data_IF_426020889617
#
_entry.id   IF_426020889617
#
_cell.length_a   1.000
_cell.length_b   1.000
_cell.length_c   1.000
_cell.angle_alpha   90.00
_cell.angle_beta   90.00
_cell.angle_gamma   90.00
#
_symmetry.space_group_name_H-M   'P 1'
#
loop_
_entity.id
_entity.type
_entity.pdbx_description
1 polymer ?
#
# COMPACT_ATOMS: atom_id res chain seq x y z
N UNK A 1 -18.01 6.36 7.56
CA UNK A 1 -17.23 5.13 7.02
C UNK A 1 -16.26 4.57 8.20
N UNK A 2 -15.60 5.82 8.81
CA UNK A 2 -14.38 5.07 9.57
C UNK A 2 -15.57 4.74 10.62
N UNK A 3 -16.46 5.36 11.09
CA UNK A 3 -17.26 4.71 11.88
C UNK A 3 -17.75 3.00 11.72
N UNK A 4 -18.19 2.55 10.60
CA UNK A 4 -17.85 1.27 9.56
C UNK A 4 -16.84 0.42 10.16
N UNK A 5 -15.78 1.02 9.80
CA UNK A 5 -14.35 0.13 9.99
C UNK A 5 -14.48 -0.18 11.56
N UNK A 6 -14.36 0.97 12.52
CA UNK A 6 -14.24 0.80 14.04
C UNK A 6 -15.12 -0.35 14.58
N UNK A 7 -16.71 -0.59 13.66
CA UNK A 7 -17.37 -1.51 13.73
C UNK A 7 -17.38 -2.89 13.12
N UNK A 8 -16.77 -3.22 12.00
CA UNK A 8 -16.73 -4.13 11.19
C UNK A 8 -15.54 -4.19 10.85
N UNK A 9 -14.61 -4.45 11.52
CA UNK A 9 -12.95 -4.13 10.66
C UNK A 9 -12.94 -5.37 10.01
N UNK A 10 -13.23 -6.64 10.14
CA UNK A 10 -13.16 -7.53 9.29
C UNK A 10 -14.50 -8.20 8.70
N UNK A 11 -15.03 -7.37 7.74
CA UNK A 11 -16.33 -7.57 7.41
C UNK A 11 -15.70 -7.69 5.96
N UNK A 12 -16.58 -8.33 4.88
CA UNK A 12 -15.95 -8.28 3.29
C UNK A 12 -15.84 -7.03 2.66
N UNK A 13 -16.67 -6.35 3.09
CA UNK A 13 -16.19 -4.68 2.69
C UNK A 13 -15.24 -4.08 3.20
N UNK A 14 -14.55 -4.20 4.45
CA UNK A 14 -13.59 -3.54 4.88
C UNK A 14 -12.41 -3.43 4.08
N UNK A 15 -11.84 -4.35 3.70
CA UNK A 15 -10.23 -3.76 3.12
C UNK A 15 -10.45 -3.11 2.24
N UNK A 16 -11.70 -2.81 1.37
CA UNK A 16 -11.81 -2.08 0.09
C UNK A 16 -11.91 -0.47 0.85
N UNK A 17 -12.67 -0.68 1.88
CA UNK A 17 -12.67 0.89 2.76
C UNK A 17 -11.46 1.20 3.43
N UNK A 18 -10.41 0.20 3.79
CA UNK A 18 -9.12 0.49 4.36
C UNK A 18 -7.87 0.84 3.25
N UNK A 19 -8.43 0.71 2.13
CA UNK A 19 -7.79 1.13 1.25
C UNK A 19 -7.91 2.14 0.65
N UNK A 20 -8.95 2.23 0.19
CA UNK A 20 -9.57 3.75 0.12
C UNK A 20 -9.15 5.12 0.94
N UNK A 21 -9.48 4.55 2.37
CA UNK A 21 -8.95 5.58 3.29
C UNK A 21 -7.47 5.90 3.06
N UNK A 22 -6.63 4.42 3.08
CA UNK A 22 -5.45 4.99 3.08
C UNK A 22 -5.13 5.85 1.44
N UNK A 23 -5.53 5.48 0.58
CA UNK A 23 -5.47 6.03 -1.31
C UNK A 23 -6.31 7.74 -0.59
N UNK A 24 -7.08 7.89 0.19
CA UNK A 24 -7.31 9.44 0.29
C UNK A 24 -6.25 10.18 1.22
N UNK A 25 -6.00 9.78 2.19
CA UNK A 25 -4.67 10.29 3.04
C UNK A 25 -3.50 10.15 1.98
N UNK A 26 -3.12 9.34 1.51
CA UNK A 26 -1.84 9.50 0.65
C UNK A 26 -2.63 10.92 -0.45
N UNK A 27 -3.33 10.86 -0.85
CA UNK A 27 -3.40 11.93 -1.73
C UNK A 27 -3.09 13.37 -1.29
N UNK A 28 -4.20 13.20 -0.07
CA UNK A 28 -3.68 14.70 1.23
C UNK A 28 -2.17 14.98 1.64
N UNK A 29 -1.25 13.94 1.52
CA UNK A 29 0.30 14.43 1.89
C UNK A 29 0.05 13.97 3.24
N UNK A 30 -0.93 12.62 3.88
CA UNK A 30 -1.32 12.63 5.38
C UNK A 30 -0.80 10.84 5.15
N UNK A 31 0.74 11.03 4.92
CA UNK A 31 1.38 9.36 4.49
C UNK A 31 1.37 8.93 5.92
N UNK A 32 1.59 9.42 7.14
CA UNK A 32 1.65 8.47 8.37
C UNK A 32 0.40 8.07 8.63
N UNK A 33 -0.83 8.56 8.31
CA UNK A 33 -2.33 8.17 8.38
C UNK A 33 -2.31 6.75 7.25
N UNK A 34 -2.10 7.64 5.97
CA UNK A 34 -1.60 6.44 4.86
C UNK A 34 -1.30 4.87 5.20
N UNK A 35 0.09 5.33 5.78
CA UNK A 35 0.21 3.74 6.17
C UNK A 35 0.28 3.14 7.08
N UNK A 36 -0.87 3.81 8.02
CA UNK A 36 -1.81 2.76 9.00
C UNK A 36 -2.51 2.10 8.14
N UNK A 37 -3.44 2.69 7.48
CA UNK A 37 -4.95 2.20 6.95
C UNK A 37 -4.54 1.06 5.69
N UNK A 38 -3.24 1.25 5.09
CA UNK A 38 -2.87 0.23 4.03
C UNK A 38 -2.00 -0.80 4.94
N UNK A 39 -1.26 -0.94 6.26
CA UNK A 39 -1.27 -1.37 6.75
C UNK A 39 -2.29 -2.80 7.33
N UNK A 40 -3.48 -2.04 7.60
CA UNK A 40 -4.49 -2.49 8.28
C UNK A 40 -4.74 -3.68 6.95
N UNK A 41 -4.49 -3.30 5.94
CA UNK A 41 -5.26 -4.32 4.75
C UNK A 41 -4.38 -5.63 4.57
N UNK A 42 -3.14 -4.97 4.78
CA UNK A 42 -1.33 -5.85 4.62
C UNK A 42 -1.89 -7.26 6.02
N UNK A 43 -1.98 -6.93 6.60
CA UNK A 43 -2.02 -7.20 8.42
C UNK A 43 -3.18 -8.14 8.48
N UNK A 44 -4.29 -7.54 8.49
CA UNK A 44 -5.69 -8.50 8.83
C UNK A 44 -6.73 -8.62 7.19
N UNK A 45 -5.77 -8.29 6.17
CA UNK A 45 -6.58 -8.98 4.88
C UNK A 45 -5.61 -9.13 3.93
N UNK A 46 -4.37 -10.41 4.25
CA UNK A 46 -3.79 -11.20 3.39
C UNK A 46 -4.10 -11.67 2.09
N UNK A 47 -5.34 -12.04 2.14
CA UNK A 47 -5.98 -12.57 0.87
C UNK A 47 -6.90 -11.62 0.30
N UNK A 48 -6.71 -10.25 0.44
CA UNK A 48 -7.95 -9.19 -0.66
C UNK A 48 -7.09 -8.97 -1.83
N UNK A 49 -7.89 -9.42 -2.67
CA UNK A 49 -7.01 -8.50 -4.11
C UNK A 49 -6.33 -7.00 -4.10
N UNK A 50 -6.94 -6.26 -3.03
CA UNK A 50 -6.08 -5.00 -2.77
C UNK A 50 -4.78 -5.26 -2.10
N UNK A 51 -4.71 -6.25 -2.13
CA UNK A 51 -3.16 -6.79 -1.42
C UNK A 51 -1.91 -6.39 -1.76
N UNK A 52 -1.78 -6.44 -3.55
CA UNK A 52 -0.68 -6.22 -4.33
C UNK A 52 -0.36 -4.24 -4.55
N UNK A 53 -1.83 -3.54 -4.61
CA UNK A 53 -2.15 -2.69 -4.55
C UNK A 53 -1.70 -1.56 -3.33
N UNK A 54 -1.72 -2.32 -2.55
CA UNK A 54 -1.73 -1.67 -0.48
C UNK A 54 -0.07 -1.57 -0.62
N UNK A 55 0.55 -2.96 -0.84
CA UNK A 55 1.99 -2.95 -1.00
C UNK A 55 2.66 -1.80 -1.69
N UNK A 56 2.38 -1.74 -2.64
CA UNK A 56 2.75 -0.79 -3.99
C UNK A 56 2.48 0.66 -3.01
N UNK A 57 1.33 0.98 -2.83
CA UNK A 57 1.42 2.61 -1.57
C UNK A 57 2.09 2.27 -0.51
N UNK A 58 2.26 1.01 0.64
CA UNK A 58 3.09 1.54 0.96
C UNK A 58 5.02 1.89 0.80
N UNK A 59 4.88 0.87 -0.26
CA UNK A 59 6.29 1.50 -1.15
C UNK A 59 6.52 2.65 -1.67
N UNK A 60 5.34 3.68 -2.20
CA UNK A 60 5.22 5.13 -2.49
C UNK A 60 5.12 5.63 -0.88
N UNK A 61 4.84 5.14 0.09
CA UNK A 61 4.40 6.29 1.12
C UNK A 61 5.88 6.49 1.89
N UNK A 62 6.62 5.12 2.05
CA UNK A 62 7.89 4.92 2.72
C UNK A 62 8.83 5.68 1.94
N UNK A 63 8.77 5.53 0.33
CA UNK A 63 9.82 6.98 -0.75
C UNK A 63 9.56 8.40 -0.12
N UNK A 64 8.18 8.54 0.18
CA UNK A 64 7.80 10.16 -0.01
C UNK A 64 8.16 10.67 1.35
N UNK A 65 8.41 9.63 2.40
CA UNK A 65 8.74 10.05 4.10
C UNK A 65 10.11 9.85 4.14
N UNK A 66 11.37 9.29 2.98
CA UNK A 66 12.56 9.93 2.91
C UNK A 66 12.75 8.05 3.21
N UNK A 67 12.64 6.64 3.45
CA UNK A 67 12.65 5.77 3.87
C UNK A 67 13.06 5.07 3.02
N UNK A 68 14.15 5.62 1.47
CA UNK A 68 14.53 4.80 0.74
C UNK A 68 14.49 3.29 0.38
N UNK A 69 15.27 2.74 1.67
CA UNK A 69 15.73 1.40 1.86
C UNK A 69 14.37 0.39 2.41
N UNK A 70 13.43 0.98 2.97
CA UNK A 70 12.23 0.25 2.91
C UNK A 70 11.30 0.41 2.13
N UNK A 71 11.27 1.59 1.01
CA UNK A 71 10.89 1.96 -0.14
C UNK A 71 10.91 0.50 -1.16
N UNK A 72 12.68 0.68 -0.80
CA UNK A 72 12.63 -0.69 -2.32
C UNK A 72 12.45 -2.01 -1.68
N UNK A 73 12.75 -2.01 -0.41
CA UNK A 73 12.37 -3.51 0.04
C UNK A 73 10.59 -3.81 -0.03
N UNK A 74 9.75 -2.97 0.03
CA UNK A 74 8.30 -3.23 -0.10
C UNK A 74 8.02 -3.38 -1.43
N UNK A 75 8.54 -2.36 -2.53
CA UNK A 75 8.90 -2.62 -4.43
C UNK A 75 9.28 -3.72 -4.63
N UNK A 76 10.63 -4.27 -3.98
CA UNK A 76 10.87 -5.41 -4.52
C UNK A 76 10.34 -6.74 -4.36
N UNK A 77 9.81 -6.62 -3.39
CA UNK A 77 8.68 -7.43 -2.92
C UNK A 77 7.48 -8.06 -4.03
N UNK A 78 7.26 -7.23 -4.55
CA UNK A 78 5.79 -7.15 -5.43
C UNK A 78 6.57 -7.88 -6.45
N UNK A 79 7.62 -8.01 -6.72
CA UNK A 79 8.39 -7.83 -8.29
C UNK A 79 8.01 -10.07 -7.90
N UNK A 80 8.60 -10.88 -6.42
CA UNK A 80 8.89 -11.56 -6.01
C UNK A 80 7.40 -12.12 -5.82
N UNK A 81 6.79 -11.43 -5.67
CA UNK A 81 5.55 -12.31 -4.63
C UNK A 81 4.58 -12.03 -6.13
N UNK A 82 4.24 -11.49 -7.05
CA UNK A 82 2.95 -10.78 -7.57
C UNK A 82 4.11 -10.40 -8.84
N UNK A 83 4.18 -11.58 -9.53
CA UNK A 83 4.89 -11.21 -10.84
C UNK A 83 3.57 -11.57 -11.79
N UNK A 84 3.79 -9.74 -13.04
CA UNK A 84 2.51 -10.05 -13.76
C UNK A 84 1.72 -9.32 -13.31
N UNK A 85 1.96 -9.17 -12.32
CA UNK A 85 -0.16 -8.11 -11.66
C UNK A 85 0.49 -6.68 -11.96
N UNK A 86 -0.11 -5.91 -12.27
CA UNK A 86 -0.05 -4.84 -12.72
C UNK A 86 0.49 -3.79 -11.54
N UNK A 87 0.36 -3.86 -10.47
CA UNK A 87 0.93 -3.00 -9.14
C UNK A 87 2.56 -3.51 -9.58
N UNK A 88 2.97 -4.89 -10.07
CA UNK A 88 4.30 -5.11 -10.10
C UNK A 88 5.04 -4.01 -11.09
N UNK A 89 4.26 -4.02 -12.35
CA UNK A 89 4.84 -2.91 -13.45
C UNK A 89 4.71 -1.68 -13.06
N UNK A 90 4.23 -1.23 -11.82
CA UNK A 90 4.65 -0.12 -11.49
C UNK A 90 5.36 0.38 -10.24
N UNK A 91 5.48 -0.87 -9.52
CA UNK A 91 6.74 -1.06 -8.72
C UNK A 91 7.98 -1.14 -9.16
N UNK A 92 8.34 -1.88 -10.38
CA UNK A 92 9.47 -1.81 -11.08
C UNK A 92 9.50 -0.50 -11.91
N UNK A 93 8.59 0.28 -12.68
CA UNK A 93 8.71 1.58 -13.15
C UNK A 93 9.25 2.30 -11.55
N UNK A 94 8.87 2.45 -10.37
CA UNK A 94 9.29 3.58 -9.54
C UNK A 94 10.78 2.99 -9.14
N UNK A 95 11.16 1.54 -9.06
CA UNK A 95 12.44 1.31 -9.11
C UNK A 95 13.16 1.97 -9.54
N UNK A 96 13.39 2.12 -11.14
CA UNK A 96 13.92 2.25 -12.14
C UNK A 96 14.06 3.62 -11.80
N UNK A 97 13.06 4.63 -11.34
CA UNK A 97 13.10 6.07 -11.52
C UNK A 97 13.80 6.22 -10.21
N UNK A 98 13.76 5.53 -8.87
CA UNK A 98 14.90 5.81 -7.74
C UNK A 98 16.21 5.93 -7.96
N UNK A 99 16.52 4.68 -9.01
CA UNK A 99 17.72 4.45 -9.40
C UNK A 99 18.76 5.32 -10.21
N UNK A 100 17.73 6.18 -11.07
CA UNK A 100 18.12 7.56 -11.40
C UNK A 100 18.39 8.78 -11.13
N UNK A 101 17.79 8.64 -9.55
CA UNK A 101 17.98 9.45 -8.63
C UNK A 101 19.51 9.65 -7.51
#
# INVERSE_FOLDING_TARGET
FVAFLRSYPQSPLADDAWYWLGQSRYIMGEFNDALVAMSIVMQYFPKSPRLPSARLKVGYIYYELGEDAKARQFLNALLQDFPGHPATVLAQTHLEKMDRE
#
